data_IF_892463706727
#
_entry.id   IF_892463706727
#
_cell.length_a   1.000
_cell.length_b   1.000
_cell.length_c   1.000
_cell.angle_alpha   90.00
_cell.angle_beta   90.00
_cell.angle_gamma   90.00
#
_symmetry.space_group_name_H-M   'P 1'
#
loop_
_entity.id
_entity.type
_entity.pdbx_description
1 polymer ?
#
# COMPACT_ATOMS: atom_id res chain seq x y z
N UNK A 1 2.70 -0.92 -27.84
CA UNK A 1 3.87 -1.27 -27.08
C UNK A 1 3.82 -2.24 -25.76
N UNK A 2 4.31 -3.38 -25.24
CA UNK A 2 3.98 -3.75 -24.12
C UNK A 2 5.04 -3.09 -23.29
N UNK A 3 5.05 -2.77 -21.87
CA UNK A 3 5.78 -2.16 -20.87
C UNK A 3 6.83 -3.40 -20.61
N UNK A 4 7.69 -3.79 -21.11
CA UNK A 4 9.13 -4.49 -20.52
C UNK A 4 9.35 -3.98 -19.02
N UNK A 5 9.19 -4.74 -18.03
CA UNK A 5 9.51 -4.46 -16.74
C UNK A 5 10.69 -4.49 -16.94
N UNK A 6 11.95 -3.53 -16.35
CA UNK A 6 13.33 -3.82 -16.25
C UNK A 6 13.07 -4.69 -14.77
N UNK A 7 13.30 -5.49 -14.64
CA UNK A 7 13.67 -6.73 -13.17
C UNK A 7 14.73 -6.79 -12.52
N UNK A 8 15.99 -7.03 -13.92
CA UNK A 8 17.48 -6.71 -12.92
C UNK A 8 17.60 -5.49 -12.44
N UNK A 9 17.33 -4.24 -13.30
CA UNK A 9 16.95 -2.56 -12.78
C UNK A 9 16.97 -3.16 -11.49
N UNK A 10 15.53 -3.19 -11.41
CA UNK A 10 14.85 -3.17 -10.10
C UNK A 10 15.04 -3.83 -9.14
N UNK A 11 15.82 -4.65 -9.12
CA UNK A 11 16.99 -5.69 -8.64
C UNK A 11 17.92 -4.84 -7.55
N UNK A 12 18.80 -4.43 -8.92
CA UNK A 12 19.55 -3.47 -8.40
C UNK A 12 19.15 -2.26 -7.60
N UNK A 13 18.08 -1.41 -7.92
CA UNK A 13 17.79 -0.49 -6.95
C UNK A 13 17.51 -1.25 -5.46
N UNK A 14 17.38 -1.98 -5.69
CA UNK A 14 17.18 -2.51 -3.66
C UNK A 14 18.14 -3.56 -3.62
N UNK A 15 19.31 -3.77 -4.46
CA UNK A 15 20.53 -4.50 -3.53
C UNK A 15 20.89 -3.72 -2.60
N UNK A 16 20.94 -4.65 -0.87
CA UNK A 16 22.21 -4.13 -0.12
C UNK A 16 21.17 -2.89 0.76
N UNK A 17 19.56 -2.77 0.18
CA UNK A 17 18.80 -2.04 1.05
C UNK A 17 18.01 -2.98 2.18
N UNK A 18 17.05 -2.13 3.39
CA UNK A 18 16.53 -2.85 4.10
C UNK A 18 14.84 -2.37 4.04
N UNK A 19 14.05 -3.25 3.96
CA UNK A 19 12.93 -3.46 4.24
C UNK A 19 12.03 -4.15 5.09
N UNK A 20 10.69 -3.12 5.24
CA UNK A 20 10.23 -3.70 6.17
C UNK A 20 8.35 -4.21 6.11
N UNK A 21 8.49 -5.77 6.48
CA UNK A 21 7.21 -6.20 5.85
C UNK A 21 6.10 -5.15 6.90
N UNK A 22 5.11 -4.86 6.68
CA UNK A 22 3.96 -4.38 7.46
C UNK A 22 2.50 -5.01 7.11
N UNK A 23 2.27 -5.73 8.46
CA UNK A 23 1.40 -6.95 7.65
C UNK A 23 0.28 -6.86 8.79
N UNK A 24 -0.85 -5.82 8.44
CA UNK A 24 -1.84 -5.81 9.84
C UNK A 24 -2.56 -6.83 9.41
N UNK A 25 -2.99 -7.79 10.56
CA UNK A 25 -4.09 -8.99 10.81
C UNK A 25 -3.76 -9.46 11.65
N UNK A 26 -4.61 -11.29 11.63
CA UNK A 26 -4.47 -11.72 12.63
C UNK A 26 -4.11 -13.11 11.93
N UNK A 27 -3.99 -13.58 10.79
CA UNK A 27 -3.69 -14.84 10.09
C UNK A 27 -3.47 -14.59 8.53
N UNK A 28 -3.14 -15.42 8.34
CA UNK A 28 -3.12 -15.85 6.74
C UNK A 28 -3.27 -17.13 5.80
N UNK A 29 -3.43 -17.10 4.81
CA UNK A 29 -3.94 -18.24 3.87
C UNK A 29 -2.41 -19.24 3.83
N UNK A 30 -2.38 -20.53 3.56
CA UNK A 30 -1.30 -21.06 3.33
C UNK A 30 -0.55 -20.96 2.14
N UNK A 31 -1.48 -20.05 0.75
CA UNK A 31 -1.29 -19.45 -0.51
C UNK A 31 -0.27 -18.27 0.20
N UNK A 32 -0.65 -17.60 0.58
CA UNK A 32 -0.18 -16.11 1.23
C UNK A 32 1.13 -16.68 1.97
N UNK A 33 1.27 -17.46 3.01
CA UNK A 33 2.58 -17.48 3.82
C UNK A 33 3.59 -18.40 2.36
N UNK A 34 3.19 -19.70 1.24
CA UNK A 34 3.94 -20.18 0.44
C UNK A 34 4.88 -18.42 -0.22
N UNK A 35 3.77 -17.62 -0.86
CA UNK A 35 4.19 -16.56 -1.50
C UNK A 35 4.86 -15.69 -0.67
N UNK A 36 4.84 -15.38 0.33
CA UNK A 36 5.61 -14.33 1.13
C UNK A 36 7.26 -14.73 1.69
N UNK A 37 6.82 -16.51 2.02
CA UNK A 37 8.23 -17.20 2.47
C UNK A 37 9.54 -17.25 0.82
N UNK A 38 8.44 -17.31 -0.25
CA UNK A 38 9.18 -17.05 -1.74
C UNK A 38 9.57 -15.46 -1.69
N UNK A 39 8.89 -14.55 -1.40
CA UNK A 39 9.44 -13.17 -1.70
C UNK A 39 10.60 -12.94 -0.58
N UNK A 40 10.49 -13.50 0.78
CA UNK A 40 11.84 -13.31 1.40
C UNK A 40 13.05 -13.97 1.23
N UNK A 41 12.74 -15.35 0.63
CA UNK A 41 13.94 -15.85 0.02
C UNK A 41 14.55 -14.96 -1.32
N UNK A 42 14.21 -14.69 -2.01
CA UNK A 42 14.17 -14.11 -3.01
C UNK A 42 15.14 -12.55 -3.02
N UNK A 43 14.51 -11.76 -1.59
CA UNK A 43 14.74 -10.59 -1.22
C UNK A 43 16.45 -10.71 -0.92
N UNK A 44 16.10 -11.83 0.40
CA UNK A 44 17.90 -12.06 0.85
C UNK A 44 18.89 -12.37 0.00
N UNK A 45 18.56 -13.39 -0.82
CA UNK A 45 19.49 -13.52 -2.27
C UNK A 45 19.86 -12.50 -2.47
N UNK A 46 19.12 -11.98 -2.77
CA UNK A 46 19.36 -10.28 -3.29
C UNK A 46 20.17 -9.47 -2.60
N UNK A 47 20.29 -9.66 -1.36
CA UNK A 47 21.40 -8.59 -0.71
C UNK A 47 20.36 -8.41 0.12
N UNK A 48 19.04 -8.08 0.47
CA UNK A 48 18.03 -7.45 1.39
C UNK A 48 18.26 -7.46 2.50
N UNK A 49 18.05 -6.88 3.63
CA UNK A 49 17.72 -7.00 5.33
C UNK A 49 16.14 -6.86 4.92
N UNK A 50 15.79 -7.99 5.82
CA UNK A 50 14.40 -7.46 5.92
C UNK A 50 13.96 -8.11 7.37
N UNK A 51 12.99 -7.03 7.62
CA UNK A 51 12.30 -7.32 9.00
C UNK A 51 10.57 -7.09 9.00
N UNK A 52 10.08 -8.08 9.81
CA UNK A 52 8.70 -8.09 9.61
C UNK A 52 8.36 -7.67 11.22
N UNK A 53 6.81 -6.26 11.23
CA UNK A 53 6.08 -5.44 11.66
C UNK A 53 4.73 -6.05 11.89
N UNK A 54 4.10 -6.85 12.49
CA UNK A 54 2.76 -7.26 12.64
C UNK A 54 2.13 -6.54 14.02
N UNK A 55 0.48 -6.30 13.30
CA UNK A 55 -0.17 -6.08 14.52
C UNK A 55 -1.52 -6.12 13.88
N UNK A 56 -2.17 -6.40 15.29
CA UNK A 56 -3.96 -6.21 14.90
C UNK A 56 -4.36 -5.51 15.54
N UNK A 57 -5.71 -5.18 15.29
CA UNK A 57 -6.85 -4.44 15.69
C UNK A 57 -8.25 -4.58 15.05
N UNK A 58 -9.12 -4.47 15.61
CA UNK A 58 -10.58 -4.82 14.79
C UNK A 58 -10.83 -3.47 13.77
N UNK A 59 -9.69 -2.24 14.09
CA UNK A 59 -10.05 -1.23 12.95
C UNK A 59 -9.07 -1.22 12.15
N UNK A 60 -8.71 -1.40 11.04
CA UNK A 60 -7.72 -1.65 10.17
C UNK A 60 -6.84 -0.41 10.61
N UNK A 61 -7.07 0.79 10.23
CA UNK A 61 -6.76 1.82 10.70
C UNK A 61 -5.85 1.95 11.56
N UNK A 62 -6.41 1.59 12.74
CA UNK A 62 -5.33 1.65 14.14
C UNK A 62 -4.83 -0.04 14.13
N UNK A 63 -4.61 -0.92 13.23
CA UNK A 63 -4.08 -1.86 12.82
C UNK A 63 -2.52 -1.42 12.48
N UNK A 64 -2.77 -0.51 11.44
CA UNK A 64 -1.86 0.17 10.38
C UNK A 64 -0.99 1.04 11.36
N UNK A 65 -1.63 1.92 12.08
CA UNK A 65 -1.04 2.44 13.14
C UNK A 65 0.44 1.80 14.02
N UNK A 66 -0.65 0.61 14.61
CA UNK A 66 0.37 -0.29 15.33
C UNK A 66 1.54 -0.68 14.20
N UNK A 67 1.38 -1.21 13.40
CA UNK A 67 2.33 -1.88 12.55
C UNK A 67 3.65 -0.67 12.51
N UNK A 68 3.60 0.62 12.39
CA UNK A 68 4.66 1.74 12.53
C UNK A 68 5.07 1.91 13.44
N UNK A 69 4.76 0.71 15.03
CA UNK A 69 4.73 1.22 16.83
C UNK A 69 4.61 2.46 16.97
N UNK A 70 2.93 2.34 16.79
CA UNK A 70 2.40 3.96 17.06
C UNK A 70 2.28 3.76 18.91
N UNK A 71 2.61 4.64 19.15
CA UNK A 71 1.90 4.97 20.39
C UNK A 71 1.30 6.29 21.14
N UNK A 72 0.13 5.96 21.21
CA UNK A 72 -0.27 7.05 21.39
C UNK A 72 -0.31 8.32 22.75
N UNK A 73 0.75 7.44 23.84
CA UNK A 73 1.43 8.12 24.73
C UNK A 73 2.25 9.19 24.11
N UNK A 74 2.75 9.03 22.90
CA UNK A 74 4.23 9.95 22.21
C UNK A 74 3.31 11.29 21.58
N UNK A 75 1.83 11.64 21.49
CA UNK A 75 1.33 12.32 20.59
C UNK A 75 1.38 12.39 19.18
N UNK A 76 1.14 13.62 18.61
CA UNK A 76 1.12 13.67 17.17
C UNK A 76 2.26 13.85 15.77
N UNK A 77 3.33 13.98 16.74
CA UNK A 77 4.76 14.73 16.17
C UNK A 77 5.64 12.88 16.25
N UNK A 78 5.06 12.12 16.34
CA UNK A 78 5.58 10.61 17.08
C UNK A 78 5.99 10.19 15.13
N UNK A 79 6.86 9.49 15.09
CA UNK A 79 7.77 9.17 13.44
C UNK A 79 7.86 7.31 13.95
N UNK A 80 7.45 6.84 12.72
CA UNK A 80 7.62 5.66 12.26
C UNK A 80 8.55 4.61 13.64
N UNK A 81 8.13 3.62 14.40
CA UNK A 81 9.14 3.28 15.26
C UNK A 81 10.08 3.76 16.31
N UNK A 82 9.28 5.00 16.40
CA UNK A 82 11.06 5.94 17.11
C UNK A 82 11.24 6.24 16.93
N UNK A 83 11.49 6.43 15.04
CA UNK A 83 12.63 6.26 14.74
C UNK A 83 13.90 5.35 14.94
N UNK A 84 13.89 4.10 16.11
CA UNK A 84 15.04 3.48 16.25
C UNK A 84 14.81 2.54 15.16
N UNK A 85 14.27 1.86 14.08
CA UNK A 85 14.22 1.08 12.72
C UNK A 85 14.74 1.72 12.05
N UNK A 86 16.16 1.04 11.28
CA UNK A 86 16.48 1.46 10.25
C UNK A 86 15.77 0.71 9.09
N UNK A 87 15.64 1.41 7.89
CA UNK A 87 15.04 1.20 7.09
C UNK A 87 14.83 1.57 5.66
N UNK A 88 14.70 1.35 4.37
CA UNK A 88 15.01 2.24 2.99
C UNK A 88 13.37 2.34 2.40
N UNK A 89 12.67 0.81 3.02
CA UNK A 89 11.64 0.38 2.24
C UNK A 89 10.38 -0.12 3.31
N UNK A 90 9.18 0.38 3.20
CA UNK A 90 7.88 0.00 4.29
C UNK A 90 7.07 -1.31 2.63
N UNK A 91 6.80 -2.30 2.86
CA UNK A 91 6.14 -3.38 1.81
C UNK A 91 4.84 -3.13 2.97
N UNK A 92 3.91 -3.04 2.60
CA UNK A 92 2.15 -3.61 3.06
C UNK A 92 1.61 -4.74 2.23
N UNK A 93 1.20 -5.43 3.12
CA UNK A 93 0.54 -6.34 2.72
C UNK A 93 -0.53 -6.96 3.46
N UNK A 94 -2.12 -7.01 3.05
CA UNK A 94 -3.11 -7.00 3.65
C UNK A 94 -3.42 -8.70 3.81
N UNK A 95 -3.93 -9.26 4.80
CA UNK A 95 -3.61 -10.33 4.44
C UNK A 95 -4.62 -12.00 3.42
N UNK A 96 -5.48 -10.82 2.91
CA UNK A 96 -6.26 -11.53 1.57
C UNK A 96 -5.42 -11.15 0.30
N UNK A 97 -4.58 -10.51 0.25
CA UNK A 97 -4.09 -9.98 -1.22
C UNK A 97 -2.87 -11.31 -1.44
N UNK A 98 -3.30 -11.82 -3.07
CA UNK A 98 -2.44 -12.56 -3.84
C UNK A 98 -1.17 -12.10 -4.57
N UNK A 99 -0.21 -12.05 -4.16
CA UNK A 99 0.98 -11.69 -4.50
C UNK A 99 2.46 -12.55 -4.63
N UNK A 100 3.29 -11.85 -5.36
CA UNK A 100 4.87 -13.21 -5.88
C UNK A 100 6.10 -12.02 -6.16
N UNK A 101 6.86 -12.49 -5.95
CA UNK A 101 8.39 -11.70 -6.52
C UNK A 101 8.20 -10.84 -7.60
N UNK A 102 7.50 -11.30 -8.45
CA UNK A 102 7.55 -9.90 -9.97
C UNK A 102 6.96 -9.19 -9.82
N UNK A 103 5.44 -9.12 -8.74
CA UNK A 103 4.76 -8.28 -8.37
C UNK A 103 5.49 -7.11 -7.78
N UNK A 104 6.41 -7.55 -6.63
CA UNK A 104 7.10 -6.63 -5.90
C UNK A 104 7.89 -6.12 -6.86
N UNK A 105 8.74 -6.82 -7.86
CA UNK A 105 9.68 -5.97 -8.35
C UNK A 105 8.82 -4.88 -9.60
N UNK A 106 7.74 -5.05 -9.49
CA UNK A 106 7.32 -4.20 -10.54
C UNK A 106 7.16 -2.76 -9.87
N UNK A 107 6.17 -2.97 -8.39
CA UNK A 107 6.24 -1.52 -7.31
C UNK A 107 7.83 -1.48 -7.33
N UNK A 108 8.99 -2.16 -7.18
CA UNK A 108 10.25 -1.26 -7.40
C UNK A 108 10.19 -0.35 -8.57
N UNK A 109 10.35 -1.18 -9.80
CA UNK A 109 10.26 -0.54 -10.67
C UNK A 109 10.12 0.68 -11.18
N UNK A 110 8.84 0.89 -10.43
CA UNK A 110 8.17 2.32 -10.60
C UNK A 110 9.31 3.55 -10.02
N UNK A 111 9.76 3.38 -9.45
CA UNK A 111 10.66 4.15 -8.58
C UNK A 111 10.09 5.59 -8.00
N UNK A 112 8.68 5.09 -7.37
CA UNK A 112 8.44 5.86 -7.00
C UNK A 112 8.40 6.13 -5.16
N UNK A 113 7.78 7.14 -4.31
CA UNK A 113 8.10 7.29 -3.07
C UNK A 113 6.95 6.29 -2.49
N UNK A 114 5.61 6.31 -3.39
CA UNK A 114 4.34 5.38 -3.00
C UNK A 114 4.33 4.67 -4.22
N UNK A 115 4.14 3.53 -4.38
CA UNK A 115 4.04 2.37 -5.24
C UNK A 115 2.99 1.32 -4.89
N UNK A 116 1.82 1.25 -5.72
CA UNK A 116 1.05 0.83 -4.84
C UNK A 116 0.43 -0.52 -6.54
N UNK A 117 -0.49 -1.63 -5.99
CA UNK A 117 -0.19 -2.55 -7.08
C UNK A 117 -2.07 -2.71 -6.87
N UNK A 118 -2.84 -3.10 -8.00
CA UNK A 118 -4.27 -2.35 -7.83
C UNK A 118 -4.53 -3.87 -7.20
N UNK A 119 -5.63 -4.40 -7.47
CA UNK A 119 -6.57 -5.78 -7.13
C UNK A 119 -7.95 -5.56 -7.26
N UNK A 120 -8.68 -6.26 -7.47
CA UNK A 120 -10.25 -6.41 -7.41
C UNK A 120 -10.96 -6.87 -5.50
N UNK A 121 -11.91 -5.62 -5.64
CA UNK A 121 -12.72 -5.79 -4.20
C UNK A 121 -13.59 -7.57 -4.08
N UNK A 122 -14.03 -7.96 -3.71
CA UNK A 122 -15.21 -8.61 -3.23
C UNK A 122 -16.04 -9.50 -3.98
N UNK A 123 -16.29 -8.62 -4.84
CA UNK A 123 -17.18 -8.66 -5.92
C UNK A 123 -16.57 -8.89 -7.14
N UNK A 124 -15.03 -8.82 -7.46
CA UNK A 124 -14.14 -9.50 -8.56
C UNK A 124 -14.28 -8.16 -9.54
N UNK A 125 -15.30 -7.32 -9.32
CA UNK A 125 -15.31 -6.14 -10.80
C UNK A 125 -14.14 -4.91 -10.18
N UNK A 126 -15.21 -4.23 -8.80
CA UNK A 126 -14.60 -3.11 -8.50
C UNK A 126 -12.68 -3.40 -8.10
N UNK A 127 -12.07 -2.22 -8.38
CA UNK A 127 -10.57 -2.25 -7.94
C UNK A 127 -10.36 -1.28 -6.69
N UNK A 128 -9.76 -1.60 -6.14
CA UNK A 128 -8.56 -0.51 -5.31
C UNK A 128 -8.54 0.68 -5.80
N UNK A 129 -8.36 0.52 -7.21
CA UNK A 129 -7.77 1.94 -8.09
C UNK A 129 -9.40 3.28 -7.73
N UNK A 130 -9.26 4.35 -7.26
CA UNK A 130 -10.42 5.42 -7.46
C UNK A 130 -10.00 6.85 -7.70
N UNK A 131 -11.01 7.55 -8.35
CA UNK A 131 -10.67 8.90 -8.33
C UNK A 131 -11.34 9.77 -7.69
N UNK A 132 -11.18 10.88 -6.99
CA UNK A 132 -12.04 12.08 -6.87
C UNK A 132 -13.13 12.53 -7.26
N UNK A 133 -14.21 12.75 -7.28
CA UNK A 133 -15.29 13.48 -8.11
C UNK A 133 -15.50 14.85 -7.61
N UNK A 134 -15.68 15.35 -8.52
CA UNK A 134 -16.41 17.10 -8.29
C UNK A 134 -17.90 16.67 -7.55
N UNK A 135 -18.43 17.66 -7.23
CA UNK A 135 -19.51 17.58 -6.62
C UNK A 135 -21.00 17.18 -7.06
N UNK A 136 -21.30 17.84 -8.49
CA UNK A 136 -21.78 17.42 -9.24
C UNK A 136 -21.46 15.65 -9.95
N UNK A 137 -20.32 15.68 -10.15
CA UNK A 137 -20.19 14.41 -10.17
C UNK A 137 -20.74 12.90 -9.41
N UNK A 138 -19.81 13.51 -7.99
CA UNK A 138 -20.37 12.45 -6.56
C UNK A 138 -21.73 12.41 -6.62
N UNK A 139 -22.39 13.56 -6.66
CA UNK A 139 -24.08 12.76 -6.59
C UNK A 139 -24.35 12.40 -7.88
N UNK A 140 -24.42 12.45 -9.04
CA UNK A 140 -24.53 11.58 -10.46
C UNK A 140 -24.25 10.26 -9.93
N UNK A 141 -23.15 9.74 -9.58
CA UNK A 141 -22.32 8.45 -9.15
C UNK A 141 -23.31 8.25 -7.73
N UNK A 142 -24.24 9.05 -6.94
CA UNK A 142 -24.69 8.05 -6.10
C UNK A 142 -23.89 8.21 -4.85
N UNK A 143 -23.29 9.29 -4.87
CA UNK A 143 -22.73 9.18 -3.64
C UNK A 143 -20.90 8.34 -3.34
N UNK A 144 -20.59 7.97 -4.28
CA UNK A 144 -19.48 6.73 -4.44
C UNK A 144 -18.33 7.42 -5.30
N UNK A 145 -17.20 7.05 -4.62
CA UNK A 145 -16.12 7.09 -5.82
C UNK A 145 -16.23 6.50 -7.22
N UNK A 146 -15.27 7.33 -7.97
CA UNK A 146 -15.31 6.75 -9.19
C UNK A 146 -14.03 5.61 -9.31
N UNK A 147 -14.47 4.27 -9.28
CA UNK A 147 -13.54 2.97 -8.73
C UNK A 147 -13.07 3.05 -10.28
N UNK A 148 -12.43 2.69 -10.41
CA UNK A 148 -11.21 1.48 -12.03
C UNK A 148 -12.12 0.13 -12.00
N UNK A 149 -12.64 -0.42 -12.76
CA UNK A 149 -12.59 -1.98 -12.85
C UNK A 149 -11.63 -2.72 -13.08
N UNK A 150 -11.63 -3.87 -12.96
CA UNK A 150 -11.12 -4.84 -13.44
C UNK A 150 -10.59 -5.49 -14.60
N UNK A 151 -11.61 -4.82 -15.83
CA UNK A 151 -11.52 -4.83 -17.16
C UNK A 151 -10.36 -3.64 -17.81
N UNK A 152 -11.03 -2.27 -17.20
CA UNK A 152 -9.82 -0.74 -17.55
C UNK A 152 -8.78 -1.40 -17.03
N UNK A 153 -8.43 -1.17 -15.59
CA UNK A 153 -6.97 -2.43 -15.72
C UNK A 153 -6.11 -2.60 -15.94
N UNK A 154 -6.57 -3.86 -16.06
CA UNK A 154 -6.08 -5.13 -16.81
C UNK A 154 -5.52 -4.83 -18.40
N UNK A 155 -6.08 -3.60 -18.98
CA UNK A 155 -5.96 -3.01 -20.22
C UNK A 155 -4.87 -1.71 -19.88
N UNK A 156 -4.75 -1.83 -18.96
CA UNK A 156 -3.19 -0.51 -18.66
C UNK A 156 -2.02 -1.23 -18.94
N UNK A 157 -0.97 -0.46 -19.56
CA UNK A 157 0.49 -1.35 -19.94
C UNK A 157 1.65 -0.58 -19.39
N UNK A 158 1.06 0.49 -18.66
CA UNK A 158 2.29 2.09 -17.94
C UNK A 158 1.53 2.20 -16.84
N UNK A 159 2.47 2.61 -15.78
CA UNK A 159 1.97 2.84 -14.69
C UNK A 159 1.39 4.13 -14.72
N UNK A 160 0.70 5.03 -13.51
CA UNK A 160 -0.01 5.87 -13.92
C UNK A 160 -0.34 6.64 -12.23
N UNK A 161 -0.64 7.86 -12.11
CA UNK A 161 -1.31 8.40 -11.12
C UNK A 161 -2.57 8.16 -10.62
N UNK A 162 -2.92 7.82 -9.60
CA UNK A 162 -4.26 7.63 -8.52
C UNK A 162 -4.23 9.02 -7.67
N UNK A 163 -5.94 9.03 -7.56
CA UNK A 163 -6.33 10.02 -6.36
C UNK A 163 -6.36 8.90 -5.40
N UNK A 164 -6.52 7.82 -5.48
CA UNK A 164 -7.07 6.85 -4.23
C UNK A 164 -6.30 5.58 -4.76
N UNK A 165 -5.79 4.76 -3.12
CA UNK A 165 -5.42 3.30 -3.82
C UNK A 165 -5.68 2.90 -2.15
N UNK A 166 -6.48 1.33 -2.70
CA UNK A 166 -6.23 0.77 -1.34
C UNK A 166 -4.65 0.05 -0.94
N UNK A 167 -4.71 0.13 0.21
CA UNK A 167 -3.33 -0.12 0.90
C UNK A 167 -3.17 -1.21 1.28
N UNK A 168 -3.74 -2.67 0.10
CA UNK A 168 -3.27 -3.89 0.73
C UNK A 168 -2.06 -4.35 -0.24
N UNK A 169 -1.48 -3.88 -1.07
CA UNK A 169 0.04 -3.97 -1.75
C UNK A 169 -0.01 -2.49 -1.78
N UNK A 170 1.50 -2.16 -1.14
CA UNK A 170 1.62 -0.81 -1.29
C UNK A 170 3.33 -0.62 -1.20
N UNK A 171 4.20 -0.40 -1.68
CA UNK A 171 5.79 -0.03 -1.55
C UNK A 171 5.78 1.34 -1.10
N UNK A 172 6.28 1.48 0.10
CA UNK A 172 6.68 3.10 0.16
C UNK A 172 8.10 3.32 0.83
N UNK A 173 8.79 4.24 0.37
CA UNK A 173 10.13 4.84 0.70
C UNK A 173 9.82 5.11 2.15
N UNK A 174 11.24 5.13 2.95
CA UNK A 174 11.40 5.56 4.07
C UNK A 174 10.86 7.44 3.78
N UNK A 175 10.93 7.91 4.76
CA UNK A 175 10.81 9.74 4.66
C UNK A 175 9.86 9.93 4.26
N UNK A 176 8.45 9.19 3.69
CA UNK A 176 6.79 9.79 3.68
C UNK A 176 6.20 9.55 4.69
N UNK A 177 6.16 8.50 5.57
CA UNK A 177 5.33 8.38 7.53
C UNK A 177 6.47 9.18 8.45
N UNK A 178 7.53 9.89 8.12
CA UNK A 178 8.37 10.55 8.54
C UNK A 178 7.83 12.36 8.56
N UNK A 179 7.25 12.51 7.40
CA UNK A 179 6.80 13.91 7.04
C UNK A 179 5.14 14.13 7.45
N UNK A 180 4.67 13.07 7.93
CA UNK A 180 2.83 13.20 8.31
C UNK A 180 2.79 12.90 9.81
N UNK A 181 1.97 13.94 10.63
CA UNK A 181 1.84 13.87 11.36
C UNK A 181 0.63 12.31 12.24
N UNK A 182 1.14 11.75 13.07
CA UNK A 182 -0.05 10.66 13.48
C UNK A 182 -1.07 11.53 14.13
N UNK A 183 -2.44 10.67 13.61
CA UNK A 183 -2.65 9.65 13.40
C UNK A 183 -2.02 9.35 11.49
N UNK A 184 -1.31 8.18 11.53
CA UNK A 184 -0.79 7.82 10.11
C UNK A 184 -2.43 7.76 9.62
N UNK A 185 -3.11 6.92 9.91
CA UNK A 185 -4.03 6.12 9.12
C UNK A 185 -5.74 7.12 9.94
N UNK A 186 -5.58 7.54 9.23
CA UNK A 186 -7.47 8.01 9.97
C UNK A 186 -8.53 8.13 8.26
N UNK A 187 -9.51 7.50 8.56
CA UNK A 187 -10.88 8.50 7.87
C UNK A 187 -10.73 9.79 7.96
N UNK A 188 -10.49 9.67 6.06
CA UNK A 188 -10.60 11.48 6.03
C UNK A 188 -12.06 11.37 5.18
N UNK A 189 -12.24 12.85 5.27
CA UNK A 189 -13.97 13.16 4.43
C UNK A 189 -13.63 14.22 3.83
N UNK A 190 -13.72 14.68 2.66
CA UNK A 190 -14.33 15.58 2.17
C UNK A 190 -15.70 16.51 2.09
N UNK A 191 -15.86 17.31 2.85
CA UNK A 191 -17.13 18.25 3.03
C UNK A 191 -17.09 19.31 2.12
N UNK A 192 -18.06 18.86 1.23
CA UNK A 192 -18.53 19.86 -0.47
C UNK A 192 -19.19 20.61 0.35
N UNK A 193 -19.63 22.25 -0.39
CA UNK A 193 -20.05 23.38 -0.41
C UNK A 193 -21.37 22.88 0.26
N UNK A 194 -22.24 22.00 -0.47
CA UNK A 194 -23.53 21.81 -0.34
C UNK A 194 -23.80 20.73 1.10
N UNK A 195 -22.76 21.10 1.84
CA UNK A 195 -22.46 19.84 3.37
C UNK A 195 -22.84 18.57 3.14
N UNK A 196 -23.15 18.20 1.87
CA UNK A 196 -22.64 16.49 1.74
C UNK A 196 -21.08 16.34 2.07
N UNK A 197 -20.51 14.85 1.98
CA UNK A 197 -19.69 14.68 2.94
C UNK A 197 -18.96 13.00 1.62
N UNK A 198 -17.97 13.02 1.05
CA UNK A 198 -17.61 11.71 0.69
C UNK A 198 -16.50 11.41 1.24
N UNK A 199 -16.54 10.18 1.58
CA UNK A 199 -15.88 9.80 2.77
C UNK A 199 -14.50 8.45 1.65
N UNK A 200 -13.14 8.32 2.28
CA UNK A 200 -12.62 7.79 2.32
C UNK A 200 -12.18 6.64 3.10
#
# INVERSE_FOLDING_TARGET
ETLEWDYDKARELVRGKSIVFCLPGRGVSYTYLKNFVQLCFDLVQNGMSIQISQDYSSMVNFARCKCLGANVLRGPKQVPWDGKLNYDYQLWIDSDIVFDTEKFYRLVAMDKDIAAGWYCTEDGHTTSVAHWLEEDDFRGNGGVMNHETGDTMSKRRKPFTVDYTGFGWVLIKKGVFEKLEYPWFAPKMQVFESGEVQDM
#
